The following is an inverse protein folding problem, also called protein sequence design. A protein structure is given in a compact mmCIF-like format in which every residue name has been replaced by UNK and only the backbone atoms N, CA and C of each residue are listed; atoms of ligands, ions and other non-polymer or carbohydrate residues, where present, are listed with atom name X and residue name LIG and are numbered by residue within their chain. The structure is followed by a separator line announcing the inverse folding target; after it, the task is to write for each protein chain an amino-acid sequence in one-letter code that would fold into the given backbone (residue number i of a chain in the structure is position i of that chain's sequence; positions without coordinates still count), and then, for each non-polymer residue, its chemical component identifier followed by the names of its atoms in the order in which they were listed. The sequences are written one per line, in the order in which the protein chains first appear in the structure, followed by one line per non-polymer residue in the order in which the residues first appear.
data_IF_117578998248
#
_entry.id   IF_117578998248
#
_cell.length_a   1.000
_cell.length_b   1.000
_cell.length_c   1.000
_cell.angle_alpha   90.00
_cell.angle_beta   90.00
_cell.angle_gamma   90.00
#
_symmetry.space_group_name_H-M   'P 1'
#
loop_
_entity.id
_entity.type
_entity.pdbx_description
1 polymer ?
#
# COMPACT_ATOMS: atom_id res chain seq x y z
N UNK A 1 -5.43 1.87 14.62
CA UNK A 1 -5.27 3.80 14.53
C UNK A 1 -3.93 4.04 13.99
N UNK A 2 -4.16 4.52 12.81
CA UNK A 2 -3.02 5.12 12.36
C UNK A 2 -3.66 6.49 10.88
N UNK A 3 -3.89 7.67 11.99
CA UNK A 3 -4.85 8.61 11.32
C UNK A 3 -3.54 9.57 11.30
N UNK A 4 -3.10 9.48 9.61
CA UNK A 4 -1.54 10.48 9.30
C UNK A 4 -1.29 10.17 7.90
N UNK A 5 -2.11 9.93 7.21
CA UNK A 5 -2.05 9.87 5.53
C UNK A 5 -1.30 11.21 5.35
N UNK A 6 -2.56 12.33 5.69
CA UNK A 6 -2.53 13.74 5.14
C UNK A 6 -1.63 14.31 5.41
N UNK A 7 -0.57 14.07 6.72
CA UNK A 7 1.23 14.87 7.33
C UNK A 7 2.10 14.07 6.34
N UNK A 8 1.94 12.78 5.70
CA UNK A 8 2.97 12.35 4.77
C UNK A 8 3.09 13.49 3.82
N UNK A 9 1.57 12.99 2.98
CA UNK A 9 1.47 13.40 1.81
C UNK A 9 1.59 15.18 1.52
N UNK A 10 1.29 15.80 2.62
CA UNK A 10 1.53 16.97 2.66
C UNK A 10 3.18 17.23 2.86
N UNK A 11 4.07 16.47 3.01
CA UNK A 11 5.22 16.37 3.38
C UNK A 11 5.72 16.15 1.61
N UNK A 12 5.14 15.33 1.00
CA UNK A 12 5.37 15.15 -0.14
C UNK A 12 5.10 16.13 -1.39
N UNK A 13 4.11 17.03 -0.86
CA UNK A 13 4.14 18.06 -1.59
C UNK A 13 4.86 19.36 -1.30
N UNK A 14 5.63 19.65 -0.04
CA UNK A 14 6.25 20.22 -0.22
C UNK A 14 8.09 20.24 -0.95
N UNK A 15 8.49 18.31 -0.98
CA UNK A 15 9.18 17.65 -1.63
C UNK A 15 9.39 18.00 -2.99
N UNK A 16 8.13 17.93 -3.57
CA UNK A 16 7.64 18.42 -5.17
C UNK A 16 7.58 20.04 -5.34
N UNK A 17 7.55 20.63 -3.91
CA UNK A 17 7.60 22.12 -4.51
C UNK A 17 9.22 22.61 -4.82
N UNK A 18 9.83 22.09 -3.80
CA UNK A 18 11.57 22.62 -3.73
C UNK A 18 12.03 22.66 -5.10
N UNK A 19 12.78 23.90 -5.36
CA UNK A 19 13.40 24.32 -6.22
C UNK A 19 14.83 24.55 -6.40
N UNK A 20 15.50 24.55 -5.06
CA UNK A 20 17.18 24.42 -4.95
C UNK A 20 17.33 23.44 -3.64
N UNK A 21 19.03 23.39 -3.55
CA UNK A 21 19.20 22.18 -2.51
C UNK A 21 18.18 22.41 -1.52
N UNK A 22 18.33 23.97 -1.12
CA UNK A 22 18.26 23.91 0.49
C UNK A 22 16.84 23.77 1.04
N UNK A 23 15.42 24.18 0.00
CA UNK A 23 14.21 23.63 0.25
C UNK A 23 14.17 21.86 0.18
N UNK A 24 14.81 21.67 -0.62
CA UNK A 24 15.10 19.88 -0.76
C UNK A 24 15.53 19.23 0.51
N UNK A 25 16.34 19.83 1.00
CA UNK A 25 16.98 19.36 2.36
C UNK A 25 16.05 19.30 3.12
N UNK A 26 15.32 20.87 3.27
CA UNK A 26 14.37 20.91 4.36
C UNK A 26 13.35 19.98 3.82
N UNK A 27 12.29 19.90 3.11
CA UNK A 27 11.35 19.12 2.82
C UNK A 27 11.71 17.73 2.84
N UNK A 28 13.14 17.11 2.45
CA UNK A 28 13.40 16.12 2.98
C UNK A 28 13.55 15.52 4.71
N UNK A 29 13.89 16.65 5.28
CA UNK A 29 14.25 16.68 6.97
C UNK A 29 13.12 16.48 7.33
N UNK A 30 11.75 17.15 6.82
CA UNK A 30 10.74 17.33 7.60
C UNK A 30 9.54 16.26 7.26
N UNK A 31 10.22 15.10 5.96
CA UNK A 31 9.11 14.08 5.52
C UNK A 31 9.72 12.96 6.37
N UNK A 32 11.20 13.23 6.69
CA UNK A 32 11.72 11.93 7.63
C UNK A 32 11.24 12.26 8.99
N UNK A 33 10.93 13.19 9.81
CA UNK A 33 10.51 13.59 10.78
C UNK A 33 9.02 12.94 10.57
N UNK A 34 8.12 13.20 9.68
CA UNK A 34 6.87 12.66 9.75
C UNK A 34 6.85 10.90 9.35
N UNK A 35 7.89 10.81 8.67
CA UNK A 35 7.93 8.96 8.66
C UNK A 35 8.00 8.44 10.25
N UNK A 36 9.14 9.11 11.47
CA UNK A 36 9.46 8.73 12.44
C UNK A 36 8.36 9.04 12.92
N UNK A 37 7.33 9.94 13.15
CA UNK A 37 6.09 10.33 14.00
C UNK A 37 5.01 9.15 13.95
N UNK A 38 4.78 8.52 12.26
CA UNK A 38 4.05 7.76 12.00
C UNK A 38 4.34 6.32 12.32
N UNK A 39 5.66 6.34 13.35
CA UNK A 39 6.04 4.94 13.52
C UNK A 39 6.55 3.88 12.51
N UNK A 40 6.76 4.78 11.45
CA UNK A 40 7.48 3.79 10.23
C UNK A 40 8.85 3.29 10.75
N UNK A 41 9.40 1.80 9.87
CA UNK A 41 10.26 1.27 10.85
C UNK A 41 11.33 2.30 9.99
N UNK A 42 12.70 2.09 10.98
CA UNK A 42 13.88 2.34 10.84
C UNK A 42 14.53 2.07 9.05
N UNK A 43 14.35 0.80 8.80
CA UNK A 43 14.73 0.36 7.42
C UNK A 43 13.95 1.83 6.14
N UNK A 44 12.55 1.92 6.81
CA UNK A 44 12.37 3.26 5.57
C UNK A 44 12.62 4.26 5.89
N UNK A 45 13.70 4.79 7.02
CA UNK A 45 14.04 6.12 6.88
C UNK A 45 15.54 5.64 6.47
N UNK A 46 16.09 4.42 6.31
CA UNK A 46 17.37 4.50 5.89
C UNK A 46 17.09 4.49 4.30
N UNK A 47 16.26 4.07 3.51
CA UNK A 47 15.71 4.36 1.92
C UNK A 47 16.02 5.38 1.90
N UNK A 48 14.84 6.37 2.96
CA UNK A 48 14.67 7.62 1.83
C UNK A 48 16.23 8.67 2.15
N UNK A 49 17.02 8.47 2.82
CA UNK A 49 18.27 8.59 3.23
C UNK A 49 19.45 8.71 1.77
N UNK A 50 19.42 6.90 1.82
CA UNK A 50 20.06 7.14 0.28
C UNK A 50 19.71 7.38 -0.75
N UNK A 51 18.06 7.44 -0.60
CA UNK A 51 17.53 7.93 -1.89
C UNK A 51 18.07 9.41 -2.22
N UNK A 52 17.47 10.01 -1.09
CA UNK A 52 17.72 11.47 -0.97
C UNK A 52 19.05 11.99 -0.92
N UNK A 53 20.39 11.21 -0.66
CA UNK A 53 21.62 11.59 -1.20
C UNK A 53 21.94 12.61 -2.66
N UNK A 54 22.90 13.29 -2.28
CA UNK A 54 23.56 13.54 -3.81
C UNK A 54 24.73 13.96 -3.67
N UNK A 55 26.09 14.15 -4.55
CA UNK A 55 26.73 14.39 -4.40
C UNK A 55 26.93 16.48 -5.19
N UNK A 56 26.89 17.39 -4.40
CA UNK A 56 27.04 18.68 -4.96
C UNK A 56 28.83 19.09 -5.32
N UNK A 57 28.67 19.86 -6.38
CA UNK A 57 29.45 20.08 -7.34
C UNK A 57 29.98 21.73 -6.84
N UNK A 58 30.83 21.55 -6.32
CA UNK A 58 31.48 23.24 -6.21
C UNK A 58 31.72 24.11 -6.90
N UNK A 59 31.85 23.53 -8.29
CA UNK A 59 32.53 24.04 -9.76
C UNK A 59 31.03 24.24 -10.57
N UNK A 60 29.78 23.63 -10.10
CA UNK A 60 28.78 23.98 -11.24
C UNK A 60 27.69 23.91 -10.34
N UNK A 61 27.13 24.89 -9.97
CA UNK A 61 25.02 24.93 -9.97
C UNK A 61 24.74 24.37 -10.35
N UNK A 62 24.92 24.02 -11.62
CA UNK A 62 23.96 23.32 -12.80
C UNK A 62 23.54 21.72 -12.38
N UNK A 63 25.29 20.93 -12.11
CA UNK A 63 25.41 20.01 -12.52
C UNK A 63 24.61 19.59 -10.94
N UNK A 64 24.92 20.72 -9.51
CA UNK A 64 24.39 20.13 -8.63
C UNK A 64 22.72 20.37 -8.69
N UNK A 65 22.21 21.36 -9.43
CA UNK A 65 20.67 21.18 -9.66
C UNK A 65 20.06 19.83 -10.41
N UNK A 66 20.98 19.96 -11.43
CA UNK A 66 20.53 18.57 -12.08
C UNK A 66 20.61 17.01 -11.38
N UNK A 67 21.57 17.26 -10.59
CA UNK A 67 21.48 15.73 -9.00
C UNK A 67 20.95 15.58 -8.66
N UNK A 68 20.16 16.78 -7.77
CA UNK A 68 19.40 17.40 -7.00
C UNK A 68 17.56 16.66 -7.84
N UNK A 69 17.56 17.13 -8.70
CA UNK A 69 16.54 16.82 -9.59
C UNK A 69 16.06 15.43 -9.56
N UNK A 70 17.59 14.73 -9.79
CA UNK A 70 17.39 13.18 -9.80
C UNK A 70 16.97 12.36 -8.40
N UNK A 71 17.92 12.95 -7.45
CA UNK A 71 17.36 12.81 -6.10
C UNK A 71 16.13 12.70 -5.66
N UNK A 72 15.75 14.06 -5.84
CA UNK A 72 14.14 14.24 -5.79
C UNK A 72 13.46 13.34 -6.59
N UNK A 73 13.37 13.16 -7.92
CA UNK A 73 12.61 12.01 -8.54
C UNK A 73 12.88 10.82 -7.45
N UNK A 74 13.80 10.09 -7.37
CA UNK A 74 14.24 8.77 -6.54
C UNK A 74 13.37 8.84 -5.22
N UNK A 75 13.54 9.72 -4.59
CA UNK A 75 12.57 9.92 -3.32
C UNK A 75 10.88 10.13 -3.64
N UNK A 76 10.58 10.66 -4.42
CA UNK A 76 9.48 10.55 -5.16
C UNK A 76 8.66 9.45 -5.65
N UNK A 77 9.21 8.40 -6.06
CA UNK A 77 9.15 7.17 -6.78
C UNK A 77 9.17 5.95 -5.30
N UNK A 78 10.09 6.13 -4.21
CA UNK A 78 10.33 5.12 -3.01
C UNK A 78 9.10 5.86 -2.37
N UNK A 79 8.31 6.59 -2.38
CA UNK A 79 7.18 7.34 -1.28
C UNK A 79 6.31 7.07 -2.05
N UNK A 80 5.57 6.59 -3.17
CA UNK A 80 4.70 6.51 -3.62
C UNK A 80 4.63 5.23 -3.71
N UNK A 81 5.63 4.21 -3.72
CA UNK A 81 6.11 2.09 -3.74
C UNK A 81 5.12 1.98 -1.97
N UNK A 82 6.06 2.87 -1.07
CA UNK A 82 5.28 2.50 0.46
C UNK A 82 4.25 2.76 0.97
N UNK A 83 3.96 4.01 -0.25
CA UNK A 83 2.59 4.46 0.19
C UNK A 83 1.39 3.57 -0.69
N UNK A 84 1.56 3.33 -1.73
CA UNK A 84 0.82 2.17 -2.51
C UNK A 84 0.49 1.09 -1.71
N UNK A 85 1.33 -0.11 -1.30
CA UNK A 85 1.87 -1.41 -0.72
C UNK A 85 0.65 -0.87 0.39
N UNK A 86 0.79 0.36 1.54
CA UNK A 86 0.18 1.04 2.52
C UNK A 86 -1.64 0.62 2.26
N UNK A 87 -1.66 1.45 1.17
CA UNK A 87 -3.14 0.85 0.81
C UNK A 87 -3.89 -0.07 0.27
N UNK A 88 -2.67 -0.83 -0.32
CA UNK A 88 -3.60 -2.22 -0.51
C UNK A 88 -3.91 -3.28 0.66
N UNK A 89 -2.77 -2.77 1.61
CA UNK A 89 -2.91 -3.62 2.75
C UNK A 89 -4.13 -3.15 3.91
N UNK A 90 -4.35 -1.80 3.78
CA UNK A 90 -5.26 -1.70 4.13
C UNK A 90 -6.39 -1.66 3.56
N UNK A 91 -6.70 -1.90 3.21
CA UNK A 91 -7.89 -2.37 1.73
C UNK A 91 -8.07 -3.71 1.91
N UNK A 92 -6.93 -4.61 2.12
CA UNK A 92 -7.34 -6.09 2.49
C UNK A 92 -7.44 -5.85 3.81
N UNK A 93 -7.11 -5.65 4.96
CA UNK A 93 -7.78 -5.25 6.43
C UNK A 93 -9.20 -4.87 6.02
N UNK A 94 -9.65 -3.86 5.90
CA UNK A 94 -10.89 -3.70 5.80
C UNK A 94 -11.57 -4.77 5.06
N UNK A 95 -11.60 -5.20 4.08
CA UNK A 95 -12.04 -6.58 3.58
C UNK A 95 -12.47 -7.81 4.14
N UNK A 96 -11.05 -8.17 5.12
CA UNK A 96 -10.78 -9.29 6.02
C UNK A 96 -12.09 -9.06 6.94
N UNK A 97 -12.15 -7.73 7.88
CA UNK A 97 -13.02 -7.05 8.70
C UNK A 97 -14.68 -7.23 8.03
N UNK A 98 -15.59 -7.10 6.80
CA UNK A 98 -15.87 -7.29 6.62
C UNK A 98 -16.62 -8.24 6.19
N UNK A 99 -15.65 -9.16 6.38
CA UNK A 99 -16.04 -10.70 5.47
C UNK A 99 -16.86 -11.42 6.92
N UNK A 100 -16.79 -11.18 7.50
CA UNK A 100 -17.39 -11.48 8.98
C UNK A 100 -18.66 -11.33 8.73
N UNK A 101 -18.76 -10.24 8.26
CA UNK A 101 -20.34 -9.77 7.93
C UNK A 101 -21.14 -10.89 6.24
N UNK A 102 -20.25 -11.41 5.45
CA UNK A 102 -21.02 -12.28 4.88
C UNK A 102 -21.06 -13.58 5.64
N UNK A 103 -20.68 -14.29 6.42
CA UNK A 103 -20.66 -15.51 7.24
C UNK A 103 -22.12 -15.08 7.79
N UNK A 104 -22.36 -14.18 8.61
CA UNK A 104 -23.52 -13.31 9.09
C UNK A 104 -24.98 -13.36 8.54
N UNK A 105 -25.55 -14.68 9.38
CA UNK A 105 -26.94 -14.78 8.62
C UNK A 105 -27.97 -12.98 7.77
N UNK A 106 -28.38 -12.74 6.91
CA UNK A 106 -28.58 -11.78 6.06
C UNK A 106 -29.56 -11.20 6.98
N UNK A 107 -29.32 -9.98 7.09
CA UNK A 107 -30.27 -8.98 8.01
C UNK A 107 -31.17 -8.55 6.86
N UNK A 108 -32.39 -8.84 7.67
CA UNK A 108 -33.81 -8.63 7.25
C UNK A 108 -34.30 -7.59 6.85
N UNK A 109 -33.20 -6.25 6.58
CA UNK A 109 -33.56 -4.90 5.43
C UNK A 109 -32.57 -4.78 4.74
N UNK A 110 -31.46 -5.98 3.84
CA UNK A 110 -31.29 -5.58 2.58
C UNK A 110 -31.98 -5.29 1.49
N UNK A 111 -31.61 -4.11 0.24
CA UNK A 111 -32.31 -4.05 -0.63
C UNK A 111 -32.33 -5.77 -1.72
N UNK A 112 -31.81 -6.30 -1.42
CA UNK A 112 -31.73 -7.39 -2.04
C UNK A 112 -32.70 -8.21 -2.12
N UNK A 113 -33.29 -8.48 -3.28
CA UNK A 113 -34.32 -9.76 -3.03
C UNK A 113 -34.10 -10.56 -2.90
N UNK A 114 -34.81 -11.48 -2.35
CA UNK A 114 -34.21 -13.37 -2.61
C UNK A 114 -34.11 -13.92 -3.70
N UNK A 115 -35.15 -13.79 -4.66
CA UNK A 115 -34.62 -13.90 -5.84
C UNK A 115 -33.68 -13.17 -6.60
N UNK A 116 -33.00 -12.43 -6.77
CA UNK A 116 -32.02 -11.97 -7.36
C UNK A 116 -30.65 -12.49 -6.34
N UNK A 117 -30.74 -12.85 -4.91
CA UNK A 117 -29.38 -13.38 -4.51
C UNK A 117 -29.75 -15.60 -4.84
N UNK A 118 -30.56 -15.59 -5.47
CA UNK A 118 -30.77 -17.10 -5.63
C UNK A 118 -30.51 -17.60 -7.11
N UNK A 119 -29.89 -16.23 -7.98
CA UNK A 119 -28.66 -16.46 -9.07
C UNK A 119 -27.39 -15.97 -8.69
N UNK A 120 -27.08 -16.19 -7.24
CA UNK A 120 -25.77 -15.74 -6.93
C UNK A 120 -25.87 -16.55 -5.81
N UNK A 121 -26.23 -17.77 -5.96
CA UNK A 121 -25.96 -18.88 -5.04
C UNK A 121 -24.63 -19.36 -4.76
N UNK A 122 -23.83 -18.99 -3.54
CA UNK A 122 -22.89 -19.19 -3.13
C UNK A 122 -23.50 -20.81 -2.60
N UNK A 123 -23.12 -21.93 -3.23
CA UNK A 123 -23.70 -23.42 -2.57
C UNK A 123 -22.83 -23.95 -1.65
N UNK A 124 -21.48 -23.29 -1.32
CA UNK A 124 -20.80 -23.91 0.13
C UNK A 124 -19.42 -22.94 0.07
N UNK A 125 -18.38 -23.42 0.81
CA UNK A 125 -17.44 -22.19 0.98
C UNK A 125 -16.39 -22.19 0.45
N UNK A 126 -16.31 -22.91 -0.74
CA UNK A 126 -15.05 -23.00 -1.79
C UNK A 126 -15.49 -21.74 -2.67
N UNK A 127 -16.90 -21.63 -3.09
CA UNK A 127 -17.52 -20.90 -3.73
C UNK A 127 -17.30 -19.21 -3.26
N UNK A 128 -17.59 -19.25 -1.87
CA UNK A 128 -16.64 -17.91 -0.87
C UNK A 128 -14.84 -17.55 -1.28
N UNK A 129 -14.58 -18.83 -0.95
CA UNK A 129 -13.05 -18.70 -1.30
C UNK A 129 -12.65 -18.16 -2.65
N UNK A 130 -13.33 -18.86 -4.04
CA UNK A 130 -12.97 -18.42 -5.05
C UNK A 130 -13.47 -17.10 -5.31
N UNK A 131 -14.22 -16.67 -4.74
CA UNK A 131 -15.16 -15.20 -4.98
C UNK A 131 -13.89 -14.13 -4.39
N UNK A 132 -13.42 -14.14 -2.75
CA UNK A 132 -12.71 -14.14 -2.51
C UNK A 132 -10.65 -14.15 -2.83
N UNK A 133 -10.62 -15.03 -3.48
CA UNK A 133 -8.90 -15.59 -4.60
C UNK A 133 -9.35 -14.46 -5.84
N UNK A 134 -10.30 -14.91 -6.26
CA UNK A 134 -10.33 -13.59 -7.75
C UNK A 134 -10.44 -12.04 -7.45
N UNK A 135 -10.73 -11.78 -6.36
CA UNK A 135 -10.53 -10.46 -5.44
C UNK A 135 -8.93 -9.91 -5.28
N UNK A 136 -8.51 -11.30 -4.42
CA UNK A 136 -7.14 -10.99 -3.87
C UNK A 136 -5.85 -11.28 -4.95
N UNK A 137 -6.02 -11.77 -6.08
CA UNK A 137 -5.77 -12.37 -7.26
C UNK A 137 -4.71 -10.99 -7.98
N UNK A 138 -5.24 -9.83 -8.28
CA UNK A 138 -4.53 -9.27 -8.45
C UNK A 138 -3.96 -8.09 -7.53
N UNK A 139 -4.31 -8.16 -6.44
CA UNK A 139 -3.37 -7.36 -5.62
C UNK A 139 -2.22 -7.97 -5.07
N UNK A 140 -2.23 -9.61 -4.68
CA UNK A 140 -0.79 -10.75 -4.93
C UNK A 140 -1.10 -11.04 -5.76
N UNK A 141 -0.44 -11.07 -6.58
CA UNK A 141 -0.24 -12.17 -7.91
C UNK A 141 0.80 -13.24 -7.22
N UNK A 142 1.11 -13.31 -6.77
CA UNK A 142 1.64 -14.98 -5.90
C UNK A 142 0.70 -15.59 -5.59
N UNK A 143 -0.19 -15.37 -4.94
CA UNK A 143 -1.41 -15.76 -4.13
C UNK A 143 -1.69 -17.17 -5.29
N UNK A 144 -2.06 -18.33 -4.49
CA UNK A 144 -2.25 -19.90 -5.11
C UNK A 144 -3.88 -19.95 -4.38
N UNK A 145 -4.81 -20.55 -5.47
CA UNK A 145 -5.34 -20.99 -4.85
C UNK A 145 -5.46 -22.57 -4.28
N UNK A 146 -5.76 -23.06 -2.98
CA UNK A 146 -5.55 -24.28 -2.33
C UNK A 146 -5.38 -25.65 -3.64
N UNK A 147 -4.14 -26.09 -4.04
CA UNK A 147 -4.59 -27.46 -4.48
C UNK A 147 -4.99 -28.51 -3.58
N UNK A 148 -5.57 -29.17 -3.75
CA UNK A 148 -6.59 -30.25 -3.26
C UNK A 148 -5.40 -31.43 -3.77
N UNK A 149 -4.30 -31.78 -3.39
CA UNK A 149 -3.47 -32.81 -3.52
C UNK A 149 -3.09 -32.80 -2.13
N UNK A 150 -3.03 -32.79 -1.41
CA UNK A 150 -3.26 -34.18 -0.05
C UNK A 150 -4.54 -34.47 1.07
N UNK A 151 -4.96 -35.39 0.12
CA UNK A 151 -5.84 -36.25 1.43
C UNK A 151 -5.68 -37.34 0.65
N UNK A 152 -4.76 -38.10 0.68
CA UNK A 152 -3.83 -39.32 0.38
C UNK A 152 -3.88 -40.05 1.80
N UNK A 153 -5.18 -40.03 2.44
CA UNK A 153 -5.72 -41.33 2.91
C UNK A 153 -6.45 -42.40 2.53
N UNK A 154 -6.00 -43.06 1.82
CA UNK A 154 -5.90 -44.34 1.04
C UNK A 154 -6.66 -45.16 2.12
N UNK A 155 -7.88 -45.20 1.86
CA UNK A 155 -8.61 -46.84 2.59
C UNK A 155 -8.75 -48.02 1.17
N UNK A 156 -7.58 -48.70 1.57
CA UNK A 156 -7.50 -50.58 1.33
C UNK A 156 -7.39 -50.52 3.01
#
# INVERSE_FOLDING_TARGET
MFINSGSIQQAMEGLVCAKDSQSFQVATSALREQMKRTGMDSQYLIGLERRAYYLPNEYSDKDTKEKMVEAKKRVIEYMNEIMNVNENGRLLLDILDNFYLFERKLHKRGGIQKEQLEGLRIKNEYDVQHLLYAYLKPLYPMTRAEVNEDTGYGTL
#
